data_IF_316466098806
#
_entry.id   IF_316466098806
#
_cell.length_a   1.000
_cell.length_b   1.000
_cell.length_c   1.000
_cell.angle_alpha   90.00
_cell.angle_beta   90.00
_cell.angle_gamma   90.00
#
_symmetry.space_group_name_H-M   'P 1'
#
loop_
_entity.id
_entity.type
_entity.pdbx_description
1 polymer ?
#
# COMPACT_ATOMS: atom_id res chain seq x y z
N UNK A 1 -14.39 14.30 4.45
CA UNK A 1 -13.45 13.10 5.32
C UNK A 1 -12.97 12.70 3.51
N UNK A 2 -11.51 12.87 3.38
CA UNK A 2 -10.91 12.35 2.53
C UNK A 2 -10.42 10.56 2.39
N UNK A 3 -10.65 9.95 0.91
CA UNK A 3 -11.36 8.29 1.17
C UNK A 3 -10.00 7.45 1.75
N UNK A 4 -9.27 8.26 2.24
CA UNK A 4 -7.94 7.80 2.53
C UNK A 4 -7.20 7.76 3.98
N UNK A 5 -8.47 7.92 4.99
CA UNK A 5 -8.03 8.29 6.15
C UNK A 5 -7.97 6.63 6.77
N UNK A 6 -9.45 6.43 6.92
CA UNK A 6 -9.83 5.40 7.59
C UNK A 6 -8.83 4.18 6.94
N UNK A 7 -8.53 4.41 5.47
CA UNK A 7 -7.39 3.23 5.33
C UNK A 7 -6.18 2.83 5.76
N UNK A 8 -5.75 3.96 6.07
CA UNK A 8 -4.61 4.37 6.56
C UNK A 8 -5.11 4.02 8.31
N UNK A 9 -6.27 4.38 8.53
CA UNK A 9 -6.38 3.84 10.17
C UNK A 9 -6.88 2.55 9.83
N UNK A 10 -6.50 1.72 9.85
CA UNK A 10 -6.67 0.26 9.42
C UNK A 10 -7.89 -0.15 9.79
N UNK A 11 -8.87 0.70 9.61
CA UNK A 11 -10.07 -0.08 9.78
C UNK A 11 -10.72 -0.75 8.39
N UNK A 12 -11.50 -1.99 9.54
CA UNK A 12 -11.92 -3.27 8.52
C UNK A 12 -13.43 -2.48 7.46
N UNK A 13 -13.10 -2.23 6.47
CA UNK A 13 -14.38 -1.54 5.08
C UNK A 13 -14.64 -3.13 4.80
N UNK A 14 -15.83 -3.12 6.05
CA UNK A 14 -16.92 -4.34 5.36
C UNK A 14 -16.85 -3.89 3.65
N UNK A 15 -17.07 -5.36 2.87
CA UNK A 15 -16.93 -5.63 1.68
C UNK A 15 -15.56 -5.19 0.68
N UNK A 16 -14.30 -4.55 1.24
CA UNK A 16 -13.67 -4.53 0.12
C UNK A 16 -12.30 -5.07 0.53
N UNK A 17 -11.27 -6.24 0.12
CA UNK A 17 -10.70 -6.94 0.31
C UNK A 17 -9.35 -5.69 0.77
N UNK A 18 -8.75 -6.22 1.82
CA UNK A 18 -7.53 -4.84 2.12
C UNK A 18 -6.06 -5.94 2.85
N UNK A 19 -5.34 -5.52 2.57
CA UNK A 19 -4.06 -5.88 3.38
C UNK A 19 -2.81 -4.70 2.94
N UNK A 20 -2.51 -5.16 4.49
CA UNK A 20 -0.84 -4.19 5.08
C UNK A 20 0.02 -5.15 5.71
N UNK A 21 0.71 -4.84 4.47
CA UNK A 21 1.96 -5.39 4.58
C UNK A 21 3.00 -4.73 5.34
N UNK A 22 3.77 -5.47 6.47
CA UNK A 22 4.71 -4.39 7.44
C UNK A 22 5.98 -4.18 6.72
N UNK A 23 6.64 -2.95 7.37
CA UNK A 23 8.23 -2.52 6.80
C UNK A 23 8.38 -3.51 6.34
N UNK A 24 9.74 -3.57 5.59
CA UNK A 24 11.03 -3.98 5.83
C UNK A 24 12.07 -3.44 6.78
N UNK A 25 13.01 -4.32 7.71
CA UNK A 25 13.55 -3.11 8.28
C UNK A 25 14.83 -3.59 7.49
N UNK A 26 15.42 -3.99 6.58
CA UNK A 26 16.34 -4.01 5.95
C UNK A 26 17.16 -3.73 4.32
N UNK A 27 16.12 -3.30 3.64
CA UNK A 27 16.14 -3.64 2.41
C UNK A 27 15.01 -2.46 1.98
N UNK A 28 14.90 -2.37 0.62
CA UNK A 28 13.91 -1.44 -0.40
C UNK A 28 13.59 -2.78 -0.94
N UNK A 29 12.02 -2.72 -1.63
CA UNK A 29 11.58 -3.91 -2.05
C UNK A 29 10.48 -2.90 -3.49
N UNK A 30 10.32 -3.91 -4.20
CA UNK A 30 9.20 -3.41 -5.35
C UNK A 30 8.16 -4.17 -5.39
N UNK A 31 7.03 -3.65 -5.21
CA UNK A 31 5.95 -4.48 -4.89
C UNK A 31 5.05 -4.06 -6.19
N UNK A 32 4.70 -4.95 -7.12
CA UNK A 32 3.71 -4.95 -7.81
C UNK A 32 2.30 -5.23 -8.02
N UNK A 33 1.59 -3.90 -8.43
CA UNK A 33 0.07 -3.67 -7.94
C UNK A 33 -1.16 -3.30 -8.68
N UNK A 34 -1.69 -4.25 -8.30
CA UNK A 34 -3.17 -3.96 -9.84
C UNK A 34 -4.00 -4.07 -9.10
N UNK A 35 -5.02 -2.82 -8.46
CA UNK A 35 -6.20 -2.78 -7.69
C UNK A 35 -6.93 -1.32 -7.42
N UNK A 36 -7.67 -1.35 -6.36
CA UNK A 36 -8.88 0.18 -5.93
C UNK A 36 -7.62 1.20 -5.64
N UNK A 37 -6.63 0.77 -4.79
CA UNK A 37 -6.01 1.20 -3.88
C UNK A 37 -4.54 1.08 -3.54
N UNK A 38 -3.68 1.69 -3.40
CA UNK A 38 -2.34 1.04 -2.93
C UNK A 38 -1.52 2.79 -1.99
N UNK A 39 -1.22 2.34 -0.70
CA UNK A 39 -0.41 3.59 -0.21
C UNK A 39 1.13 3.05 0.51
N UNK A 40 2.12 3.60 0.31
CA UNK A 40 3.29 3.29 1.39
C UNK A 40 3.47 4.41 2.08
N UNK A 41 3.41 4.27 3.23
CA UNK A 41 3.84 5.28 4.50
C UNK A 41 4.25 4.76 5.80
N UNK A 42 5.42 5.64 6.05
CA UNK A 42 6.10 5.46 7.24
C UNK A 42 5.11 5.98 8.04
N UNK A 43 4.85 5.09 9.30
CA UNK A 43 4.28 5.49 10.63
C UNK A 43 5.54 6.18 11.80
N UNK A 44 6.53 5.91 11.66
CA UNK A 44 7.25 7.05 12.57
C UNK A 44 7.40 8.54 12.04
N UNK A 45 7.79 8.60 11.06
CA UNK A 45 8.08 9.84 10.25
C UNK A 45 6.62 10.67 9.39
N UNK A 46 5.61 9.84 9.91
CA UNK A 46 4.49 10.21 9.42
C UNK A 46 4.14 10.38 7.97
N UNK A 47 5.58 10.09 6.89
CA UNK A 47 5.81 10.33 5.59
C UNK A 47 5.18 9.37 4.63
N UNK A 48 4.34 10.57 3.66
CA UNK A 48 3.49 9.57 2.82
C UNK A 48 4.30 9.34 1.43
N UNK A 49 5.25 8.40 0.93
CA UNK A 49 5.79 8.21 -0.18
C UNK A 49 4.87 8.13 -1.57
N UNK A 50 3.58 7.56 -1.29
CA UNK A 50 2.80 6.96 -2.40
C UNK A 50 1.56 6.87 -1.98
N UNK A 51 0.59 7.56 -3.10
CA UNK A 51 -0.69 7.26 -2.92
C UNK A 51 -1.26 7.17 -4.01
N UNK A 52 -1.77 6.20 -4.98
CA UNK A 52 -2.71 5.70 -5.89
C UNK A 52 -3.94 5.18 -5.83
N UNK A 53 -4.91 5.32 -6.60
CA UNK A 53 -6.07 4.80 -6.48
C UNK A 53 -6.41 4.41 -7.68
N UNK A 54 -7.58 3.17 -8.45
CA UNK A 54 -7.64 3.05 -9.10
C UNK A 54 -6.25 2.66 -9.88
N UNK A 55 -5.55 1.66 -10.08
CA UNK A 55 -4.48 1.50 -10.52
C UNK A 55 -5.22 0.16 -11.51
N UNK A 56 -5.21 0.44 -12.99
CA UNK A 56 -6.32 -0.32 -13.88
C UNK A 56 -5.23 -1.46 -14.13
N UNK A 57 -3.61 -0.51 -14.50
CA UNK A 57 -2.68 -2.01 -15.20
C UNK A 57 -1.62 -2.30 -13.98
N UNK A 58 -1.45 -3.42 -14.06
CA UNK A 58 -0.19 -3.68 -13.51
C UNK A 58 0.84 -3.40 -12.90
N UNK A 59 1.59 -2.56 -12.26
CA UNK A 59 2.61 -1.55 -12.26
C UNK A 59 3.11 -1.87 -11.12
N UNK A 60 4.47 -1.20 -10.82
CA UNK A 60 5.89 -1.76 -10.18
C UNK A 60 5.64 -0.12 -8.88
N UNK A 61 5.90 -0.38 -7.81
CA UNK A 61 5.98 0.43 -6.73
C UNK A 61 7.01 0.29 -6.06
N UNK A 62 8.24 1.16 -5.75
CA UNK A 62 9.10 0.83 -4.43
C UNK A 62 8.44 1.60 -3.39
N UNK A 63 9.01 0.55 -2.63
CA UNK A 63 8.56 0.66 -0.95
C UNK A 63 9.79 0.48 0.05
N UNK A 64 10.31 1.70 -0.09
CA UNK A 64 11.77 2.11 0.65
C UNK A 64 11.14 1.09 2.30
N UNK A 65 12.97 0.93 2.44
CA UNK A 65 12.90 0.16 4.16
C UNK A 65 12.22 1.02 5.41
N UNK A 66 11.67 0.54 6.21
CA UNK A 66 10.78 1.23 7.13
C UNK A 66 9.32 1.50 6.48
N UNK A 67 8.84 1.36 5.39
CA UNK A 67 7.42 1.94 4.77
C UNK A 67 6.70 0.53 4.94
N UNK A 68 5.50 0.79 5.65
CA UNK A 68 4.33 -0.14 5.23
C UNK A 68 3.63 0.22 3.86
N UNK A 69 3.35 -1.00 3.27
CA UNK A 69 2.32 -0.80 1.81
C UNK A 69 1.09 -1.21 2.77
N UNK A 70 -0.29 -0.49 2.27
CA UNK A 70 -1.21 -0.60 2.24
C UNK A 70 -1.72 -0.61 1.28
N UNK A 71 -2.69 -1.64 0.78
CA UNK A 71 -3.37 -2.00 -0.63
C UNK A 71 -5.15 -2.29 -0.37
N UNK A 72 -5.75 -2.25 -1.22
CA UNK A 72 -7.03 -2.60 -1.19
C UNK A 72 -7.69 -2.34 -2.48
N UNK A 73 -8.82 -3.51 -2.63
CA UNK A 73 -9.32 -4.09 -4.05
C UNK A 73 -7.93 -4.47 -4.94
N UNK A 74 -7.54 -5.26 -4.04
CA UNK A 74 -6.78 -6.18 -4.80
C UNK A 74 -7.08 -7.12 -5.70
N UNK A 75 -7.06 -6.85 -7.11
CA UNK A 75 -7.27 -8.11 -8.01
C UNK A 75 -5.41 -8.95 -8.37
N UNK A 76 -4.56 -8.01 -8.43
CA UNK A 76 -3.10 -9.03 -8.49
C UNK A 76 -1.83 -8.32 -7.83
N UNK A 77 -1.44 -8.91 -6.84
CA UNK A 77 -0.23 -8.66 -5.99
C UNK A 77 1.00 -9.61 -6.27
N UNK A 78 2.57 -9.27 -6.56
CA UNK A 78 3.49 -9.36 -6.82
C UNK A 78 4.72 -9.28 -5.75
N UNK A 79 5.53 -9.91 -4.97
CA UNK A 79 6.44 -9.34 -4.53
C UNK A 79 7.71 -9.59 -5.51
N UNK A 80 8.66 -8.80 -5.72
CA UNK A 80 10.05 -8.79 -6.72
C UNK A 80 10.83 -8.83 -5.19
N UNK A 81 11.77 -10.02 -5.66
CA UNK A 81 12.79 -10.22 -4.59
C UNK A 81 14.34 -9.08 -5.14
#
# INVERSE_FOLDING_TARGET
MAKGDDALAGRDERNIASHRFPPHATSDRTFKFQGLYISVFNEETQDRKTLEENVTEYKDFEVPKGYTTYVRGVEIMRWEN
#
